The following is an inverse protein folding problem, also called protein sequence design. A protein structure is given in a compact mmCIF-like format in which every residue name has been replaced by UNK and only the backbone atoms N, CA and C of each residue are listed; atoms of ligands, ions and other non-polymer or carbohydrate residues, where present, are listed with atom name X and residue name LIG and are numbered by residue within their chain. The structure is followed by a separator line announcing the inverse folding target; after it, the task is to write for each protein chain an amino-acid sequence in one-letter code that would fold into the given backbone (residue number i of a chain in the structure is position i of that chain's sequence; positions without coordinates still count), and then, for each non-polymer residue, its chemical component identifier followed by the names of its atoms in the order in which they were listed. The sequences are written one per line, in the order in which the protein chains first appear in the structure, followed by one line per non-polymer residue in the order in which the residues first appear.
data_IF_919189900775
#
_entry.id   IF_919189900775
#
_cell.length_a   1.000
_cell.length_b   1.000
_cell.length_c   1.000
_cell.angle_alpha   90.00
_cell.angle_beta   90.00
_cell.angle_gamma   90.00
#
_symmetry.space_group_name_H-M   'P 1'
#
loop_
_entity.id
_entity.type
_entity.pdbx_description
1 polymer ?
#
# COMPACT_ATOMS: atom_id res chain seq x y z
N UNK A 1 -7.00 17.18 16.82
CA UNK A 1 -5.12 17.20 16.68
C UNK A 1 -5.05 15.94 16.00
N UNK A 2 -5.80 14.44 16.98
CA UNK A 2 -5.37 13.16 16.30
C UNK A 2 -5.63 12.82 14.69
N UNK A 3 -6.55 13.21 13.92
CA UNK A 3 -7.41 12.98 12.67
C UNK A 3 -5.90 13.92 11.67
N UNK A 4 -5.96 14.62 11.96
CA UNK A 4 -4.74 15.97 11.37
C UNK A 4 -3.46 14.98 10.83
N UNK A 5 -2.85 14.43 12.40
CA UNK A 5 -1.49 13.93 12.96
C UNK A 5 -1.40 12.68 11.57
N UNK A 6 -3.19 12.27 11.77
CA UNK A 6 -2.94 10.41 11.00
C UNK A 6 -3.07 10.99 9.51
N UNK A 7 -3.44 12.15 9.48
CA UNK A 7 -3.58 12.06 7.65
C UNK A 7 -2.27 12.76 7.20
N UNK A 8 -1.87 13.55 7.98
CA UNK A 8 -0.42 13.84 7.43
C UNK A 8 0.76 12.70 7.19
N UNK A 9 0.80 11.75 8.29
CA UNK A 9 1.32 10.82 8.75
C UNK A 9 1.16 9.36 6.85
N UNK A 10 -0.13 9.06 6.87
CA UNK A 10 -1.08 9.19 5.67
C UNK A 10 -0.12 9.31 4.28
N UNK A 11 -0.41 10.96 4.06
CA UNK A 11 0.55 11.69 3.19
C UNK A 11 2.06 11.49 3.01
N UNK A 12 2.48 11.86 4.26
CA UNK A 12 3.75 11.18 4.09
C UNK A 12 4.11 9.96 3.61
N UNK A 13 3.64 9.03 4.11
CA UNK A 13 4.14 7.43 3.95
C UNK A 13 3.45 7.12 2.17
N UNK A 14 2.55 7.78 1.73
CA UNK A 14 2.04 7.86 0.54
C UNK A 14 3.45 8.52 -0.85
N UNK A 15 4.03 9.86 0.00
CA UNK A 15 4.55 10.65 -0.72
C UNK A 15 6.15 9.28 -1.05
N UNK A 16 6.38 8.69 0.21
CA UNK A 16 7.22 8.05 0.15
C UNK A 16 7.68 6.49 -1.21
N UNK A 17 6.04 6.09 -0.73
CA UNK A 17 5.74 4.82 -1.86
C UNK A 17 5.96 5.52 -2.85
N UNK A 18 5.28 6.61 -3.51
CA UNK A 18 5.52 7.34 -4.88
C UNK A 18 7.09 7.65 -4.97
N UNK A 19 7.64 7.84 -4.13
CA UNK A 19 9.14 8.33 -4.66
C UNK A 19 9.79 6.89 -4.82
N UNK A 20 9.91 5.72 -3.91
CA UNK A 20 10.10 4.53 -3.93
C UNK A 20 9.89 3.91 -5.00
N UNK A 21 9.18 3.59 -5.66
CA UNK A 21 8.64 3.41 -6.62
C UNK A 21 8.82 3.87 -8.01
N UNK A 22 9.43 5.37 -8.09
CA UNK A 22 10.54 5.67 -9.13
C UNK A 22 11.74 5.47 -9.24
N UNK A 23 11.69 4.80 -8.02
CA UNK A 23 13.81 4.37 -8.08
C UNK A 23 13.84 3.53 -8.88
N UNK A 24 15.17 3.23 -8.98
CA UNK A 24 15.13 1.65 -10.11
C UNK A 24 14.79 0.38 -9.35
N UNK A 25 15.41 0.41 -8.45
CA UNK A 25 14.57 -0.54 -7.18
C UNK A 25 13.17 -1.02 -7.00
N UNK A 26 12.33 0.35 -7.58
CA UNK A 26 11.22 0.18 -7.32
C UNK A 26 10.47 -0.08 -8.74
N UNK A 27 10.98 0.11 -9.91
CA UNK A 27 11.03 -0.72 -11.27
C UNK A 27 10.91 -1.93 -11.21
N UNK A 28 12.24 -2.31 -10.95
CA UNK A 28 12.57 -3.42 -10.96
C UNK A 28 11.67 -4.77 -10.09
N UNK A 29 11.00 -3.85 -9.16
CA UNK A 29 9.84 -4.76 -8.13
C UNK A 29 8.56 -4.88 -9.47
N UNK A 30 8.08 -3.52 -9.77
CA UNK A 30 6.85 -3.51 -10.56
C UNK A 30 7.38 -4.21 -11.85
N UNK A 31 8.11 -4.33 -12.52
CA UNK A 31 8.69 -5.38 -13.48
C UNK A 31 8.81 -6.65 -13.16
N UNK A 32 8.96 -7.56 -11.93
CA UNK A 32 8.92 -8.39 -11.32
C UNK A 32 7.60 -9.17 -10.87
N UNK A 33 6.55 -8.23 -10.47
CA UNK A 33 4.96 -8.40 -10.69
C UNK A 33 4.26 -8.54 -12.10
N UNK A 34 4.65 -7.95 -12.96
CA UNK A 34 4.38 -7.90 -14.66
C UNK A 34 5.01 -9.31 -15.41
N UNK A 35 6.13 -9.79 -15.08
CA UNK A 35 6.67 -10.84 -15.84
C UNK A 35 8.10 -10.63 -14.83
N UNK A 36 8.22 -11.98 -13.95
CA UNK A 36 8.65 -12.55 -13.23
C UNK A 36 10.26 -13.19 -13.95
N UNK A 37 9.92 -13.97 -15.20
CA UNK A 37 10.77 -14.88 -15.80
C UNK A 37 11.79 -14.03 -16.63
N UNK A 38 11.20 -12.97 -17.33
CA UNK A 38 11.91 -11.83 -18.05
C UNK A 38 12.54 -11.29 -17.14
N UNK A 39 12.33 -10.96 -15.81
CA UNK A 39 13.37 -10.19 -14.76
C UNK A 39 14.23 -10.91 -14.28
N UNK A 40 14.01 -12.61 -14.31
CA UNK A 40 14.94 -13.71 -13.77
C UNK A 40 15.87 -13.66 -14.88
N UNK A 41 15.53 -13.18 -15.78
CA UNK A 41 16.71 -13.31 -17.80
C UNK A 41 17.15 -11.63 -17.92
N UNK A 42 16.94 -11.23 -17.11
CA UNK A 42 17.60 -9.68 -16.94
C UNK A 42 18.72 -9.54 -15.88
N UNK A 43 19.13 -10.86 -15.23
CA UNK A 43 19.74 -10.99 -14.36
C UNK A 43 19.63 -10.42 -12.57
N UNK A 44 18.21 -10.11 -12.58
CA UNK A 44 17.71 -9.58 -11.38
C UNK A 44 17.31 -10.83 -10.45
N UNK A 45 17.75 -10.65 -9.23
CA UNK A 45 16.78 -11.70 -8.42
C UNK A 45 15.42 -11.37 -7.57
N UNK A 46 14.87 -12.01 -8.39
CA UNK A 46 13.14 -12.22 -8.39
C UNK A 46 12.34 -12.53 -6.85
N UNK A 47 13.02 -13.31 -6.05
CA UNK A 47 12.87 -14.03 -5.04
C UNK A 47 13.26 -12.82 -4.35
N UNK A 48 14.25 -12.11 -4.27
CA UNK A 48 14.52 -10.89 -3.68
C UNK A 48 13.40 -9.91 -3.53
N UNK A 49 13.01 -9.75 -4.74
CA UNK A 49 12.08 -8.69 -5.27
C UNK A 49 10.90 -8.72 -4.67
N UNK A 50 10.15 -10.07 -4.17
CA UNK A 50 9.00 -10.33 -4.04
C UNK A 50 9.05 -10.56 -2.70
N UNK A 51 10.24 -10.60 -1.78
CA UNK A 51 10.19 -10.56 -0.71
C UNK A 51 10.21 -9.14 0.20
N UNK A 52 11.02 -8.32 -0.52
CA UNK A 52 10.88 -6.83 -0.49
C UNK A 52 9.64 -5.96 -0.89
N UNK A 53 8.64 -6.90 -1.93
CA UNK A 53 7.18 -6.01 -1.85
C UNK A 53 6.62 -6.79 -0.75
N UNK A 54 6.95 -8.11 -0.30
CA UNK A 54 5.98 -8.23 1.21
C UNK A 54 6.06 -7.95 2.18
N UNK A 55 7.76 -7.71 2.49
CA UNK A 55 8.21 -7.06 3.58
C UNK A 55 7.43 -5.62 3.77
N UNK A 56 7.59 -4.55 3.02
CA UNK A 56 7.07 -3.57 2.46
C UNK A 56 5.55 -3.26 2.80
N UNK A 57 4.34 -4.18 1.92
CA UNK A 57 2.92 -4.57 2.07
C UNK A 57 3.21 -4.95 3.44
N UNK A 58 3.46 -6.00 4.38
CA UNK A 58 3.33 -6.14 5.15
C UNK A 58 3.38 -5.29 6.79
N UNK A 59 4.59 -4.55 6.57
CA UNK A 59 5.36 -3.41 7.30
C UNK A 59 3.94 -1.86 7.50
N UNK A 60 3.76 -1.61 6.60
CA UNK A 60 2.19 -1.05 6.20
C UNK A 60 1.18 -1.74 7.02
N UNK A 61 0.51 -3.04 7.00
CA UNK A 61 -0.39 -3.17 7.49
C UNK A 61 -0.06 -3.65 9.37
N UNK A 62 1.43 -3.82 9.54
CA UNK A 62 1.72 -3.58 11.17
C UNK A 62 1.53 -2.15 11.52
N UNK A 63 2.13 -1.57 10.39
CA UNK A 63 2.09 -0.26 11.26
C UNK A 63 0.45 0.77 11.42
N UNK A 64 -0.38 0.44 10.78
CA UNK A 64 -1.70 0.44 10.81
C UNK A 64 -2.33 0.12 11.80
N UNK A 65 -2.21 -1.51 11.96
CA UNK A 65 -2.43 -2.00 13.11
C UNK A 65 -2.26 -1.96 14.54
N UNK A 66 -0.85 -1.04 14.91
CA UNK A 66 -0.59 -0.86 15.77
C UNK A 66 -0.86 0.60 15.92
N UNK A 67 -1.31 1.60 15.59
CA UNK A 67 -2.27 2.87 15.33
C UNK A 67 -3.37 2.79 15.98
N UNK A 68 -4.29 1.88 15.04
CA UNK A 68 -5.49 1.07 15.64
C UNK A 68 -5.74 0.95 17.29
N UNK A 69 -4.46 -0.75 17.67
CA UNK A 69 -4.60 -0.77 18.82
C UNK A 69 -4.62 0.72 19.89
N UNK A 70 -3.19 1.55 19.30
CA UNK A 70 -3.06 2.65 20.57
C UNK A 70 -4.23 3.68 20.37
N UNK A 71 -5.03 3.69 19.05
CA UNK A 71 -6.34 4.84 19.17
C UNK A 71 -7.38 4.42 19.87
N UNK A 72 -7.66 2.70 20.01
CA UNK A 72 -8.68 1.92 20.76
C UNK A 72 -8.34 2.00 22.32
N UNK A 73 -6.72 1.72 22.62
CA UNK A 73 -6.60 1.65 23.50
C UNK A 73 -6.54 -0.22 24.33
N UNK A 74 -6.89 -0.28 23.50
CA UNK A 74 -6.97 -2.54 23.86
C UNK A 74 -6.93 -3.44 22.57
N UNK A 75 -6.27 -4.22 22.33
CA UNK A 75 -6.31 -5.40 21.22
C UNK A 75 -6.74 -6.29 21.42
N UNK A 76 -7.47 -6.51 20.19
CA UNK A 76 -8.47 -7.91 20.23
C UNK A 76 -8.71 -8.33 18.93
N UNK A 77 -8.54 -9.89 19.07
CA UNK A 77 -8.02 -10.82 17.69
C UNK A 77 -9.50 -10.25 16.70
N UNK A 78 -10.31 -10.05 17.26
CA UNK A 78 -11.71 -9.82 16.56
C UNK A 78 -11.15 -7.94 15.33
N UNK A 79 -10.24 -7.32 16.00
CA UNK A 79 -10.46 -6.00 15.94
C UNK A 79 -9.72 -5.67 14.08
N UNK A 80 -9.28 -7.11 13.37
CA UNK A 80 -9.25 -6.77 12.32
C UNK A 80 -10.36 -7.87 11.13
N UNK A 81 -10.94 -8.18 11.98
CA UNK A 81 -12.32 -9.13 11.08
C UNK A 81 -12.96 -7.76 10.48
N UNK A 82 -12.65 -8.35 8.92
CA UNK A 82 -13.55 -7.24 7.80
C UNK A 82 -12.70 -6.69 7.23
N UNK A 83 -11.41 -6.11 7.97
CA UNK A 83 -11.07 -5.00 7.14
C UNK A 83 -10.42 -5.11 5.80
N UNK A 84 -10.26 -6.21 5.19
CA UNK A 84 -9.79 -6.73 4.18
C UNK A 84 -10.68 -6.79 3.25
N UNK A 85 -12.01 -6.58 3.54
CA UNK A 85 -13.24 -6.73 3.09
C UNK A 85 -13.44 -5.45 2.45
N UNK A 86 -13.58 -4.47 3.43
CA UNK A 86 -13.71 -2.76 3.11
C UNK A 86 -12.60 -2.41 2.72
N UNK A 87 -11.36 -2.86 2.59
CA UNK A 87 -10.26 -2.55 1.73
C UNK A 87 -10.17 -2.77 0.20
N UNK A 88 -10.63 -3.90 0.28
CA UNK A 88 -10.96 -4.52 -1.41
C UNK A 88 -11.87 -3.64 -1.84
N UNK A 89 -12.65 -3.36 -1.28
CA UNK A 89 -14.24 -2.24 -1.84
C UNK A 89 -13.81 -0.74 -1.68
N UNK A 90 -12.93 -0.46 -1.18
CA UNK A 90 -12.11 0.80 -1.09
C UNK A 90 -11.72 1.03 -2.13
N UNK A 91 -10.66 0.34 -2.57
CA UNK A 91 -9.58 0.06 -3.40
C UNK A 91 -10.29 -0.23 -5.30
N UNK A 92 -11.87 -0.98 -4.64
CA UNK A 92 -12.55 -0.49 -6.35
C UNK A 92 -13.51 0.69 -6.47
N UNK A 93 -13.76 1.62 -5.28
CA UNK A 93 -14.71 2.48 -5.64
C UNK A 93 -13.42 3.36 -6.15
N UNK A 94 -12.59 3.79 -5.30
CA UNK A 94 -11.18 4.74 -6.21
C UNK A 94 -10.52 4.44 -7.24
N UNK A 95 -10.64 3.26 -7.64
CA UNK A 95 -10.23 2.76 -9.04
C UNK A 95 -11.36 3.11 -10.09
N UNK A 96 -12.23 3.01 -9.72
CA UNK A 96 -13.88 3.22 -11.00
C UNK A 96 -13.99 5.20 -10.80
N UNK A 97 -13.73 5.98 -10.26
CA UNK A 97 -13.93 7.17 -9.99
C UNK A 97 -12.87 7.61 -10.81
N UNK A 98 -11.37 7.99 -10.85
CA UNK A 98 -10.21 8.31 -10.79
C UNK A 98 -9.97 7.45 -11.97
N UNK A 99 -10.20 6.71 -12.27
CA UNK A 99 -9.37 5.67 -13.92
C UNK A 99 -8.09 5.64 -13.68
N UNK A 100 -7.38 5.39 -12.96
CA UNK A 100 -5.87 5.79 -13.13
C UNK A 100 -5.22 4.99 -13.81
N UNK A 101 -4.19 6.18 -14.86
CA UNK A 101 -3.67 5.36 -15.92
C UNK A 101 -1.60 5.45 -14.94
N UNK A 102 -1.32 6.08 -13.78
CA UNK A 102 -0.44 6.42 -14.00
C UNK A 102 -0.22 5.82 -11.88
N UNK A 103 0.92 5.18 -11.41
CA UNK A 103 0.79 4.50 -10.14
C UNK A 103 1.15 6.06 -9.17
N UNK A 104 1.19 6.91 -9.27
CA UNK A 104 0.89 8.06 -8.59
C UNK A 104 -0.85 8.36 -8.43
N UNK A 105 -1.60 8.40 -9.44
CA UNK A 105 -2.74 8.37 -9.36
C UNK A 105 -3.71 7.38 -9.26
N UNK A 106 -2.95 6.00 -8.94
CA UNK A 106 -3.56 4.97 -8.50
C UNK A 106 -3.67 4.78 -6.90
N UNK A 107 -2.50 5.07 -6.61
CA UNK A 107 -1.85 5.44 -5.00
C UNK A 107 -3.26 6.07 -4.47
N UNK A 108 -3.62 7.62 -5.05
CA UNK A 108 -3.95 8.40 -4.85
C UNK A 108 -5.77 8.02 -4.74
N UNK A 109 -6.09 7.10 -5.88
CA UNK A 109 -7.38 6.96 -5.78
C UNK A 109 -7.95 6.22 -5.06
N UNK A 110 -6.78 4.85 -4.54
CA UNK A 110 -6.95 3.91 -2.74
C UNK A 110 -7.42 4.78 -1.91
N UNK A 111 -6.42 6.03 -1.76
CA UNK A 111 -6.80 6.97 -0.37
C UNK A 111 -7.87 7.87 -0.26
N UNK A 112 -8.55 8.21 -1.73
CA UNK A 112 -9.80 8.71 -1.72
C UNK A 112 -10.94 7.81 -1.53
N UNK A 113 -10.76 6.23 -2.19
CA UNK A 113 -12.17 6.00 -1.86
C UNK A 113 -11.87 5.13 -0.91
N UNK A 114 -11.08 5.29 0.18
CA UNK A 114 -10.93 4.86 1.79
C UNK A 114 -11.27 5.88 2.37
N UNK A 115 -11.34 7.49 2.02
CA UNK A 115 -12.19 8.16 2.73
C UNK A 115 -13.50 8.68 2.67
N UNK A 116 -14.17 7.82 0.91
CA UNK A 116 -15.64 7.65 0.56
C UNK A 116 -16.34 6.59 0.87
N UNK A 117 -15.87 5.13 1.48
CA UNK A 117 -16.09 4.42 1.98
C UNK A 117 -16.39 4.29 3.56
#
# INVERSE_FOLDING_TARGET
MTIVLIGLLVWGIKALLDWFMRTEIGLALRATGDNPQMVRALGVNTDGMIVLGLALSNGMVGLAGALVAQYQGFADVNMGLGLIIAGLAAVILGETFFRPTHFGTATTAVIVGMVIY
#
